data_IF_378941300919
#
_entry.id   IF_378941300919
#
_cell.length_a   1.000
_cell.length_b   1.000
_cell.length_c   1.000
_cell.angle_alpha   90.00
_cell.angle_beta   90.00
_cell.angle_gamma   90.00
#
_symmetry.space_group_name_H-M   'P 1'
#
loop_
_entity.id
_entity.type
_entity.pdbx_description
1 polymer ?
#
# COMPACT_ATOMS: atom_id res chain seq x y z
N UNK A 1 6.61 23.02 11.98
CA UNK A 1 7.16 21.39 12.40
C UNK A 1 6.03 21.11 13.28
N UNK A 2 4.95 20.48 12.93
CA UNK A 2 3.70 20.29 13.95
C UNK A 2 4.22 19.19 14.62
N UNK A 3 4.10 18.36 15.37
CA UNK A 3 4.14 17.28 16.43
C UNK A 3 2.87 16.71 15.87
N UNK A 4 3.75 15.27 15.83
CA UNK A 4 3.01 14.41 15.80
C UNK A 4 3.07 14.01 17.78
N UNK A 5 2.35 14.29 18.12
CA UNK A 5 1.77 14.23 19.45
C UNK A 5 1.22 12.78 19.71
N UNK A 6 1.40 11.76 20.21
CA UNK A 6 0.33 10.29 21.12
C UNK A 6 -0.70 10.38 20.80
N UNK A 7 -1.25 9.28 20.54
CA UNK A 7 -2.82 8.96 20.54
C UNK A 7 -2.13 7.44 21.95
N UNK A 8 -2.78 8.02 23.04
CA UNK A 8 -2.80 7.45 24.46
C UNK A 8 -3.87 5.93 23.92
N UNK A 9 -3.30 4.52 24.05
CA UNK A 9 -4.27 3.72 24.94
C UNK A 9 -5.09 3.05 23.53
N UNK A 10 -5.02 3.50 22.34
CA UNK A 10 -5.85 2.78 21.48
C UNK A 10 -5.26 2.08 20.14
N UNK A 11 -5.32 0.41 19.87
CA UNK A 11 -4.84 0.03 18.70
C UNK A 11 -5.34 0.73 17.52
N UNK A 12 -4.31 1.43 16.85
CA UNK A 12 -4.69 2.13 15.39
C UNK A 12 -4.63 1.01 14.69
N UNK A 13 -5.43 0.65 13.92
CA UNK A 13 -5.36 -0.20 12.78
C UNK A 13 -5.25 -0.05 11.35
N UNK A 14 -3.38 0.62 11.61
CA UNK A 14 -2.35 0.84 10.61
C UNK A 14 -2.18 -0.13 9.62
N UNK A 15 -2.65 0.44 8.82
CA UNK A 15 -2.42 -0.87 7.38
C UNK A 15 -1.64 0.16 5.93
N UNK A 16 -1.00 -0.43 5.49
CA UNK A 16 -0.45 0.10 3.94
C UNK A 16 -0.30 -1.39 2.67
N UNK A 17 -0.37 -0.49 1.38
CA UNK A 17 -0.08 -1.38 0.40
C UNK A 17 1.98 -2.06 0.29
N UNK A 18 1.27 -3.33 -0.37
CA UNK A 18 2.33 -3.66 -0.77
C UNK A 18 3.15 -3.02 -2.48
N UNK A 19 4.06 -2.31 -2.67
CA UNK A 19 4.68 -1.77 -4.12
C UNK A 19 5.23 -2.55 -4.44
N UNK A 20 5.43 -2.52 -6.00
CA UNK A 20 6.50 -2.80 -6.88
C UNK A 20 6.73 -2.13 -8.06
N UNK A 21 7.72 -2.77 -8.93
CA UNK A 21 7.76 -1.55 -9.91
C UNK A 21 6.91 -2.01 -11.13
N UNK A 22 5.82 -0.54 -11.73
CA UNK A 22 5.13 -0.68 -12.04
C UNK A 22 5.29 -1.88 -13.63
N UNK A 23 4.04 -1.89 -14.06
CA UNK A 23 3.84 -2.66 -15.23
C UNK A 23 4.01 -1.08 -16.88
N UNK A 24 4.15 -2.01 -18.11
CA UNK A 24 4.52 -0.99 -19.01
C UNK A 24 2.84 0.28 -19.27
N UNK A 25 1.64 -0.24 -18.89
CA UNK A 25 0.66 1.00 -18.57
C UNK A 25 0.87 1.91 -17.88
N UNK A 26 1.04 1.12 -16.36
CA UNK A 26 1.17 2.07 -15.38
C UNK A 26 2.76 3.13 -15.52
N UNK A 27 3.89 2.56 -16.05
CA UNK A 27 5.51 2.66 -16.20
C UNK A 27 4.99 4.31 -17.09
N UNK A 28 4.00 4.28 -18.01
CA UNK A 28 3.94 5.36 -18.80
C UNK A 28 3.44 6.74 -18.22
N UNK A 29 2.54 6.26 -17.06
CA UNK A 29 1.83 7.81 -16.45
C UNK A 29 2.46 7.93 -15.17
N UNK A 30 2.86 7.27 -14.47
CA UNK A 30 4.01 6.87 -13.55
C UNK A 30 5.08 6.08 -12.60
N UNK A 31 6.14 6.28 -13.35
CA UNK A 31 6.97 5.45 -13.54
C UNK A 31 7.68 5.11 -11.74
N UNK A 32 7.32 5.30 -10.81
CA UNK A 32 7.99 5.51 -9.22
C UNK A 32 7.90 3.89 -8.98
N UNK A 33 6.66 3.46 -9.05
CA UNK A 33 6.01 2.23 -8.11
C UNK A 33 4.72 2.08 -8.85
N UNK A 34 4.20 0.57 -8.75
CA UNK A 34 3.04 0.29 -8.68
C UNK A 34 2.36 -0.60 -7.30
N UNK A 35 1.30 0.03 -6.90
CA UNK A 35 0.65 -1.31 -5.78
C UNK A 35 0.37 -2.79 -6.42
N UNK A 36 0.69 -3.98 -5.47
CA UNK A 36 -0.06 -5.10 -5.70
C UNK A 36 -1.56 -5.42 -5.59
N UNK A 37 -1.41 -6.29 -6.56
CA UNK A 37 -3.09 -5.77 -7.21
C UNK A 37 -3.33 -8.08 -7.24
N UNK A 38 -4.20 -7.74 -6.20
CA UNK A 38 -4.79 -9.53 -6.01
C UNK A 38 -5.56 -9.85 -6.93
N UNK A 39 -5.62 -10.16 -7.90
CA UNK A 39 -6.68 -10.43 -9.49
C UNK A 39 -7.37 -11.71 -8.92
N UNK A 40 -6.63 -13.04 -8.54
CA UNK A 40 -7.57 -14.10 -8.02
C UNK A 40 -7.79 -14.57 -6.49
N UNK A 41 -8.79 -15.01 -6.21
CA UNK A 41 -9.35 -15.84 -4.81
C UNK A 41 -8.20 -16.22 -4.34
N UNK A 42 -7.17 -17.28 -4.98
CA UNK A 42 -6.01 -17.57 -3.76
C UNK A 42 -5.20 -16.81 -3.45
N UNK A 43 -4.67 -15.29 -4.01
CA UNK A 43 -4.43 -14.40 -3.41
C UNK A 43 -4.51 -14.15 -2.16
N UNK A 44 -5.52 -14.51 -2.09
CA UNK A 44 -6.21 -13.71 -0.09
C UNK A 44 -7.20 -14.78 0.45
N UNK A 45 -7.44 -16.26 -0.08
CA UNK A 45 -8.24 -17.06 0.16
C UNK A 45 -7.06 -18.28 1.35
N UNK A 46 -6.88 -17.87 2.30
CA UNK A 46 -6.39 -19.44 2.94
C UNK A 46 -7.26 -20.04 3.99
#
# INVERSE_FOLDING_TARGET
MGLCAEGEGRREDLFAFLTIEPNAEVGAVHPKAMPVILTKPEGWAT
#
